data_IF_618852824238
#
_entry.id   IF_618852824238
#
_cell.length_a   1.000
_cell.length_b   1.000
_cell.length_c   1.000
_cell.angle_alpha   90.00
_cell.angle_beta   90.00
_cell.angle_gamma   90.00
#
_symmetry.space_group_name_H-M   'P 1'
#
loop_
_entity.id
_entity.type
_entity.pdbx_description
1 polymer ?
#
# COMPACT_ATOMS: atom_id res chain seq x y z
N UNK A 1 5.53 -3.88 -4.99
CA UNK A 1 5.27 -3.43 -3.46
C UNK A 1 4.40 -4.40 -2.64
N UNK A 2 4.94 -4.48 -1.25
CA UNK A 2 4.01 -4.90 -0.46
C UNK A 2 3.47 -4.45 0.45
N UNK A 3 1.97 -4.04 0.37
CA UNK A 3 1.21 -2.97 1.01
C UNK A 3 0.45 -3.87 2.67
N UNK A 4 0.71 -3.63 3.43
CA UNK A 4 0.17 -3.68 5.30
C UNK A 4 -0.95 -2.77 5.53
N UNK A 5 -1.08 -3.15 6.76
CA UNK A 5 -1.88 -2.38 7.85
C UNK A 5 -1.68 -1.26 8.08
N UNK A 6 -0.61 -1.32 8.89
CA UNK A 6 0.15 -0.50 9.98
C UNK A 6 -0.23 0.42 10.88
N UNK A 7 -0.28 1.42 11.67
CA UNK A 7 -0.92 2.11 11.59
C UNK A 7 -2.57 2.52 11.05
N UNK A 8 -2.54 2.70 9.90
CA UNK A 8 -3.03 3.24 9.18
C UNK A 8 -4.78 2.66 9.56
N UNK A 9 -4.51 1.49 9.17
CA UNK A 9 -5.59 0.65 9.31
C UNK A 9 -5.19 -0.66 10.37
N UNK A 10 -4.33 -1.04 11.11
CA UNK A 10 -4.25 -1.96 11.87
C UNK A 10 -4.59 -1.93 13.44
N UNK A 11 -4.61 -2.48 14.04
CA UNK A 11 -5.32 -2.12 15.45
C UNK A 11 -4.13 -1.13 16.19
N UNK A 12 -4.77 -0.18 17.07
CA UNK A 12 -3.88 0.25 17.70
C UNK A 12 -3.97 0.61 19.23
N UNK A 13 -3.19 -0.20 19.84
CA UNK A 13 -3.34 -0.27 21.34
C UNK A 13 -4.60 -1.14 21.86
N UNK A 14 -5.83 -0.56 22.90
CA UNK A 14 -6.91 -1.27 22.83
C UNK A 14 -8.13 -0.96 21.42
N UNK A 15 -7.90 -0.45 20.97
CA UNK A 15 -8.37 0.17 19.65
C UNK A 15 -8.88 -0.91 18.51
N UNK A 16 -9.68 -0.35 18.00
CA UNK A 16 -10.71 -1.82 16.81
C UNK A 16 -10.07 -2.31 15.34
N UNK A 17 -8.70 -0.84 15.13
CA UNK A 17 -8.57 -0.49 14.14
C UNK A 17 -9.20 -0.01 12.74
N UNK A 18 -8.53 0.17 11.72
CA UNK A 18 -9.33 1.10 10.61
C UNK A 18 -9.21 2.57 11.49
N UNK A 19 -8.50 3.27 11.89
CA UNK A 19 -8.73 4.51 13.05
C UNK A 19 -8.52 5.72 11.75
N UNK A 20 -7.44 5.24 10.70
CA UNK A 20 -7.64 6.54 9.68
C UNK A 20 -8.00 5.60 8.42
N UNK A 21 -8.61 4.53 7.89
CA UNK A 21 -8.84 4.21 7.23
C UNK A 21 -9.33 2.49 6.90
N UNK A 22 -10.18 2.21 6.27
CA UNK A 22 -10.10 1.10 6.04
C UNK A 22 -9.79 0.27 5.19
N UNK A 23 -9.33 0.84 3.96
CA UNK A 23 -8.92 0.50 2.90
C UNK A 23 -7.27 0.39 2.38
N UNK A 24 -6.60 -0.39 2.28
CA UNK A 24 -5.12 -0.17 1.73
C UNK A 24 -4.80 0.76 0.86
N UNK A 25 -3.67 1.54 0.36
CA UNK A 25 -3.28 2.52 -0.39
C UNK A 25 -2.19 2.57 -0.60
N UNK A 26 -1.84 2.85 -2.08
CA UNK A 26 -0.15 3.34 -2.24
C UNK A 26 -0.54 4.86 -2.83
N UNK A 27 0.40 5.34 -2.49
CA UNK A 27 0.71 6.59 -3.45
C UNK A 27 2.32 6.31 -4.24
N UNK A 28 2.45 6.29 -5.12
CA UNK A 28 4.20 6.23 -5.97
C UNK A 28 4.71 7.33 -6.91
N UNK A 29 5.57 7.75 -6.97
CA UNK A 29 5.95 8.27 -8.15
C UNK A 29 7.43 8.45 -8.21
N UNK A 30 7.87 7.75 -9.59
CA UNK A 30 9.16 7.49 -9.86
C UNK A 30 9.43 8.34 -10.69
N UNK A 31 10.79 8.80 -10.96
CA UNK A 31 11.26 10.24 -11.79
C UNK A 31 12.43 9.69 -12.31
N UNK A 32 12.66 9.57 -13.48
CA UNK A 32 13.75 9.33 -14.18
C UNK A 32 14.16 10.30 -15.19
N UNK A 33 15.32 10.88 -14.71
CA UNK A 33 16.36 11.83 -15.69
C UNK A 33 16.92 10.83 -16.63
N UNK A 34 17.43 11.47 -17.70
CA UNK A 34 17.99 11.17 -18.85
C UNK A 34 19.36 11.54 -18.80
N UNK A 35 20.65 11.40 -19.80
CA UNK A 35 21.31 12.47 -20.26
C UNK A 35 21.19 13.35 -21.11
N UNK A 36 20.41 13.39 -21.81
CA UNK A 36 19.91 14.55 -22.78
C UNK A 36 18.84 15.66 -22.12
N UNK A 37 18.60 14.97 -20.59
CA UNK A 37 18.01 16.09 -19.74
C UNK A 37 16.15 16.12 -19.83
N UNK A 38 16.13 14.72 -20.45
CA UNK A 38 14.20 14.67 -20.63
C UNK A 38 14.07 13.73 -19.41
N UNK A 39 13.36 13.62 -18.99
CA UNK A 39 12.63 12.96 -17.33
C UNK A 39 11.16 12.58 -18.18
N UNK A 40 10.90 10.83 -17.55
CA UNK A 40 9.68 10.51 -17.34
C UNK A 40 8.88 9.89 -16.17
N UNK A 41 7.63 10.14 -15.86
CA UNK A 41 7.27 10.39 -14.13
C UNK A 41 6.61 8.89 -14.60
N UNK A 42 7.27 7.68 -13.42
CA UNK A 42 5.76 6.86 -13.47
C UNK A 42 4.98 7.12 -11.93
N UNK A 43 3.49 7.08 -12.28
CA UNK A 43 3.13 7.33 -10.85
C UNK A 43 1.93 5.97 -10.44
N UNK A 44 1.60 5.93 -9.02
CA UNK A 44 0.49 4.84 -8.80
C UNK A 44 -0.67 5.07 -9.97
N UNK A 45 -1.43 4.43 -10.71
CA UNK A 45 -2.61 4.88 -11.54
C UNK A 45 -2.96 3.76 -11.65
N UNK A 46 -4.21 3.82 -12.37
CA UNK A 46 -5.50 2.81 -12.45
C UNK A 46 -4.81 1.49 -13.09
N UNK A 47 -3.78 1.47 -14.46
CA UNK A 47 -2.55 0.40 -14.64
C UNK A 47 -2.60 -1.15 -14.13
N UNK A 48 -1.98 -0.50 -12.28
CA UNK A 48 -1.57 -1.40 -11.22
C UNK A 48 -2.69 -2.63 -11.80
N UNK A 49 -1.97 -3.50 -10.61
CA UNK A 49 -2.86 -4.77 -10.36
C UNK A 49 -2.50 -5.34 -9.08
N UNK A 50 -3.18 -6.04 -8.45
CA UNK A 50 -2.54 -6.30 -7.67
C UNK A 50 -3.22 -7.99 -6.78
N UNK A 51 -2.52 -8.99 -6.11
CA UNK A 51 -3.25 -9.95 -5.60
C UNK A 51 -2.95 -10.34 -4.05
N UNK A 52 -3.88 -11.28 -3.64
CA UNK A 52 -4.04 -11.70 -2.47
C UNK A 52 -3.61 -13.22 -1.95
N UNK A 53 -2.89 -13.42 -2.77
CA UNK A 53 -2.02 -14.95 -3.13
C UNK A 53 -0.64 -15.21 -2.73
N UNK A 54 -0.42 -13.91 -1.89
CA UNK A 54 1.16 -13.18 -1.59
C UNK A 54 1.40 -13.98 -0.26
N UNK A 55 2.80 -14.30 0.33
CA UNK A 55 3.01 -15.02 1.09
C UNK A 55 2.86 -14.23 2.65
N UNK A 56 2.77 -13.27 2.78
CA UNK A 56 2.08 -12.53 3.81
C UNK A 56 0.75 -12.99 4.43
N UNK A 57 -0.10 -13.70 5.41
CA UNK A 57 -1.04 -13.70 5.83
C UNK A 57 -2.01 -12.57 6.42
N UNK A 58 -0.91 -12.20 7.40
CA UNK A 58 -1.38 -10.76 7.72
C UNK A 58 -0.02 -10.16 8.36
N UNK A 59 0.22 -8.57 8.71
CA UNK A 59 0.68 -8.54 9.10
C UNK A 59 0.47 -6.93 9.92
N UNK A 60 0.62 -7.28 11.41
CA UNK A 60 0.00 -6.32 12.31
C UNK A 60 1.46 -5.74 13.40
N UNK A 61 1.16 -4.50 14.30
CA UNK A 61 2.01 -4.20 14.49
C UNK A 61 2.11 -4.61 16.04
N UNK A 62 0.63 -4.89 16.44
CA UNK A 62 0.18 -5.89 17.85
C UNK A 62 0.39 -7.36 18.04
N UNK A 63 -0.21 -8.01 17.16
CA UNK A 63 -0.43 -8.76 16.68
C UNK A 63 0.88 -10.11 16.31
N UNK A 64 1.56 -8.90 15.54
CA UNK A 64 2.53 -9.64 14.72
C UNK A 64 2.53 -10.00 13.46
N UNK A 65 3.09 -11.25 12.67
CA UNK A 65 3.08 -10.94 11.29
C UNK A 65 2.90 -12.79 11.01
N UNK A 66 2.36 -13.41 10.04
CA UNK A 66 1.94 -14.58 9.67
C UNK A 66 2.47 -14.60 8.00
N UNK A 67 3.33 -15.38 7.59
CA UNK A 67 3.89 -15.94 6.74
C UNK A 67 3.86 -17.30 5.79
N UNK A 68 3.53 -17.70 4.61
CA UNK A 68 3.71 -18.72 4.62
C UNK A 68 4.61 -18.77 3.18
N UNK A 69 5.49 -19.48 3.38
CA UNK A 69 6.68 -19.08 2.67
C UNK A 69 6.02 -20.50 1.16
N UNK A 70 5.22 -21.25 1.12
CA UNK A 70 4.81 -21.53 0.39
C UNK A 70 3.36 -21.17 -0.66
N UNK A 71 3.53 -20.03 -0.35
CA UNK A 71 2.73 -19.10 -1.00
C UNK A 71 3.84 -17.70 -1.52
N UNK A 72 5.01 -18.53 -1.54
CA UNK A 72 5.49 -17.21 -2.61
C UNK A 72 5.51 -17.22 -3.84
N UNK A 73 5.46 -15.88 -4.55
CA UNK A 73 5.38 -15.78 -6.07
C UNK A 73 6.54 -15.20 -6.93
N UNK A 74 7.56 -16.55 -7.07
CA UNK A 74 8.76 -16.54 -7.75
C UNK A 74 8.75 -15.14 -8.77
N UNK A 75 9.42 -14.55 -8.90
CA UNK A 75 10.05 -13.20 -9.94
C UNK A 75 8.19 -12.74 -10.17
N UNK A 76 7.96 -12.02 -8.89
CA UNK A 76 6.33 -11.45 -8.58
C UNK A 76 7.01 -9.75 -9.25
N UNK A 77 8.56 -9.47 -8.92
CA UNK A 77 8.62 -8.12 -9.16
C UNK A 77 9.76 -8.21 -10.26
N UNK A 78 9.51 -9.29 -11.20
CA UNK A 78 10.42 -9.30 -12.38
C UNK A 78 9.59 -8.98 -13.98
N UNK A 79 9.88 -8.05 -14.36
CA UNK A 79 9.28 -7.27 -16.02
C UNK A 79 8.84 -8.93 -16.95
N UNK A 80 8.88 -9.99 -16.46
CA UNK A 80 8.67 -10.84 -17.21
C UNK A 80 7.44 -11.88 -16.88
N UNK A 81 6.98 -11.21 -15.27
CA UNK A 81 5.52 -12.31 -14.25
C UNK A 81 4.85 -12.07 -15.20
N UNK A 82 3.89 -13.64 -15.23
CA UNK A 82 2.78 -13.13 -15.94
C UNK A 82 1.23 -13.05 -14.82
N UNK A 83 1.16 -11.48 -14.56
CA UNK A 83 0.15 -10.92 -13.51
C UNK A 83 -1.19 -11.21 -14.00
N UNK A 84 -1.64 -11.66 -15.66
CA UNK A 84 -2.82 -11.77 -16.56
C UNK A 84 -4.23 -12.53 -15.19
N UNK A 85 -3.87 -13.12 -14.23
CA UNK A 85 -4.77 -13.50 -12.95
C UNK A 85 -4.92 -12.32 -11.63
N UNK A 86 -3.94 -11.37 -11.93
CA UNK A 86 -4.00 -10.17 -10.63
C UNK A 86 -5.06 -9.68 -11.40
N UNK A 87 -6.38 -8.92 -9.72
CA UNK A 87 -7.18 -8.24 -10.25
C UNK A 87 -6.76 -6.35 -10.19
N UNK A 88 -7.48 -6.04 -10.96
CA UNK A 88 -7.22 -4.52 -11.24
C UNK A 88 -7.68 -3.94 -9.97
N UNK A 89 -6.42 -2.99 -9.75
CA UNK A 89 -6.89 -2.01 -9.06
C UNK A 89 -7.58 -0.92 -8.64
N UNK A 90 -8.17 -0.01 -7.32
CA UNK A 90 -9.14 1.08 -7.50
C UNK A 90 -8.63 2.43 -7.61
N UNK A 91 -9.07 3.13 -8.24
CA UNK A 91 -8.42 4.54 -7.61
C UNK A 91 -8.66 5.04 -6.69
N UNK A 92 -8.48 5.43 -5.56
CA UNK A 92 -8.67 5.80 -3.96
C UNK A 92 -8.83 7.94 -4.52
N UNK A 93 -9.70 8.24 -3.75
CA UNK A 93 -10.16 9.23 -3.60
C UNK A 93 -9.50 9.86 -2.19
N UNK A 94 -8.48 10.45 -2.40
CA UNK A 94 -7.56 10.91 -1.12
C UNK A 94 -7.40 12.31 -1.11
N UNK A 95 -8.64 13.30 -0.94
CA UNK A 95 -8.35 14.43 -1.52
C UNK A 95 -6.69 14.69 0.33
N UNK A 96 -6.17 15.54 -0.36
CA UNK A 96 -5.02 16.24 0.42
C UNK A 96 -6.49 17.30 1.06
N UNK A 97 -6.41 17.44 2.91
CA UNK A 97 -7.40 18.08 3.45
C UNK A 97 -6.57 18.66 4.51
N UNK A 98 -6.26 20.18 3.74
CA UNK A 98 -4.80 21.02 4.93
C UNK A 98 -5.90 21.19 6.06
N UNK A 99 -7.08 20.61 6.53
CA UNK A 99 -7.65 21.14 7.83
C UNK A 99 -7.40 20.01 8.77
N UNK A 100 -7.26 18.62 8.22
CA UNK A 100 -7.61 17.77 9.23
C UNK A 100 -6.69 17.36 10.24
N UNK A 101 -5.64 18.54 10.40
CA UNK A 101 -4.68 18.54 11.95
C UNK A 101 -5.43 19.41 12.77
N UNK A 102 -6.30 20.78 12.51
CA UNK A 102 -6.79 21.48 13.16
C UNK A 102 -7.67 20.58 14.61
N UNK A 103 -8.00 19.54 14.44
CA UNK A 103 -8.59 18.76 16.07
C UNK A 103 -7.78 18.72 17.05
N UNK A 104 -8.49 20.16 17.99
CA UNK A 104 -8.34 19.95 19.50
C UNK A 104 -7.44 18.87 19.94
N UNK A 105 -5.79 19.00 20.68
CA UNK A 105 -5.60 18.71 21.18
C UNK A 105 -6.07 18.75 22.86
N UNK A 106 -6.40 17.95 23.29
CA UNK A 106 -6.83 17.93 24.61
C UNK A 106 -6.51 16.25 25.19
N UNK A 107 -5.13 16.21 25.20
CA UNK A 107 -5.04 14.95 26.05
C UNK A 107 -4.99 15.40 27.37
N UNK A 108 -6.00 14.90 28.35
CA UNK A 108 -5.67 14.64 29.61
C UNK A 108 -4.82 14.30 29.98
#
# INVERSE_FOLDING_TARGET
MTIADGWYKGKVSMGRGNDYGDNLALLLQLEVEYEDGKRDVITSDGNFVYTYEGPYRYGDLFTGEKYDARMELPGWSEVAFDDSRWQAVHRGDYPYDANRHAGNGNYV
#
